data_IF_447441004380
#
_entry.id   IF_447441004380
#
_cell.length_a   1.000
_cell.length_b   1.000
_cell.length_c   1.000
_cell.angle_alpha   90.00
_cell.angle_beta   90.00
_cell.angle_gamma   90.00
#
_symmetry.space_group_name_H-M   'P 1'
#
loop_
_entity.id
_entity.type
_entity.pdbx_description
1 polymer ?
#
# COMPACT_ATOMS: atom_id res chain seq x y z
N UNK A 1 -1.00 2.24 69.92
CA UNK A 1 0.33 2.32 68.79
C UNK A 1 0.10 1.24 67.75
N UNK A 2 -0.37 0.62 66.84
CA UNK A 2 -1.09 1.29 65.97
C UNK A 2 -0.39 2.20 64.89
N UNK A 3 0.21 2.54 64.01
CA UNK A 3 -0.25 1.40 62.71
C UNK A 3 1.61 1.39 61.82
N UNK A 4 1.17 0.60 60.60
CA UNK A 4 0.40 -0.29 59.58
C UNK A 4 1.48 -1.24 58.98
N UNK A 5 0.79 -2.15 58.09
CA UNK A 5 1.14 -3.25 56.69
C UNK A 5 0.81 -2.19 55.68
N UNK A 6 2.06 -1.78 54.78
CA UNK A 6 1.63 -1.43 53.10
C UNK A 6 1.91 -2.10 51.83
N UNK A 7 1.21 -2.92 51.88
CA UNK A 7 0.54 -3.98 50.76
C UNK A 7 0.62 -3.07 49.50
N UNK A 8 1.56 -2.79 48.71
CA UNK A 8 1.73 -2.09 47.28
C UNK A 8 1.19 -3.23 46.40
N UNK A 9 -0.16 -3.12 46.16
CA UNK A 9 -0.82 -3.68 44.88
C UNK A 9 -0.20 -2.98 43.46
N UNK A 10 0.33 -3.50 43.18
CA UNK A 10 1.17 -3.09 41.42
C UNK A 10 0.31 -4.20 40.39
N UNK A 11 -0.63 -3.13 40.13
CA UNK A 11 -1.57 -3.64 39.33
C UNK A 11 -0.74 -3.28 37.64
N UNK A 12 -0.26 -4.25 37.42
CA UNK A 12 0.33 -4.58 36.26
C UNK A 12 -0.13 -4.37 34.85
N UNK A 13 -0.58 -3.03 34.58
CA UNK A 13 -1.11 -3.01 32.77
C UNK A 13 -0.42 -3.59 32.06
N UNK A 14 -1.10 -4.89 31.65
CA UNK A 14 -0.75 -5.59 30.22
C UNK A 14 -1.20 -4.56 29.26
N UNK A 15 -0.45 -3.95 28.59
CA UNK A 15 -1.09 -3.04 27.37
C UNK A 15 -0.97 -4.05 26.47
N UNK A 16 -1.64 -4.99 25.81
CA UNK A 16 -2.24 -5.93 25.23
C UNK A 16 -1.31 -5.05 23.29
N UNK A 17 -0.11 -5.71 23.44
CA UNK A 17 0.56 -5.50 22.10
C UNK A 17 -0.20 -6.44 20.98
N UNK A 18 -1.31 -5.75 20.67
CA UNK A 18 -1.43 -5.83 19.13
C UNK A 18 -0.75 -5.69 18.34
N UNK A 19 -0.27 -7.15 17.73
CA UNK A 19 0.12 -7.39 16.54
C UNK A 19 -0.16 -6.73 15.06
N UNK A 20 0.47 -5.39 14.79
CA UNK A 20 -0.17 -4.95 13.79
C UNK A 20 0.11 -6.30 12.74
N UNK A 21 -0.98 -5.92 12.19
CA UNK A 21 -0.87 -7.21 11.01
C UNK A 21 -0.38 -6.71 9.89
N UNK A 22 0.55 -7.08 9.68
CA UNK A 22 1.77 -6.14 8.65
C UNK A 22 0.94 -6.42 7.09
N UNK A 23 1.22 -5.19 6.62
CA UNK A 23 0.59 -4.86 5.45
C UNK A 23 2.08 -5.44 4.81
N UNK A 24 1.45 -6.58 3.88
CA UNK A 24 2.64 -7.04 3.01
C UNK A 24 3.17 -5.57 1.89
N UNK A 25 3.70 -4.77 2.04
CA UNK A 25 4.22 -4.18 1.12
C UNK A 25 5.21 -5.21 0.26
N UNK A 26 5.14 -5.03 -0.84
CA UNK A 26 6.01 -5.61 -1.85
C UNK A 26 6.72 -4.82 -2.55
N UNK A 27 8.26 -5.23 -3.58
CA UNK A 27 9.21 -4.79 -4.05
C UNK A 27 9.26 -5.45 -4.93
N UNK A 28 10.37 -4.64 -5.66
CA UNK A 28 10.85 -5.42 -7.52
C UNK A 28 11.65 -4.37 -7.69
N UNK A 29 12.93 -4.80 -7.54
CA UNK A 29 14.04 -4.53 -8.26
C UNK A 29 14.48 -4.61 -9.93
N UNK A 30 14.29 -3.43 -10.87
CA UNK A 30 14.75 -3.58 -12.06
C UNK A 30 15.78 -2.74 -12.40
N UNK A 31 16.22 -3.41 -13.16
CA UNK A 31 17.57 -2.01 -13.77
C UNK A 31 18.33 -0.61 -13.15
N UNK A 32 18.49 -0.56 -12.36
CA UNK A 32 18.16 0.26 -11.23
C UNK A 32 17.30 1.14 -11.00
N UNK A 33 15.81 0.82 -10.79
CA UNK A 33 14.81 1.00 -10.34
C UNK A 33 14.24 -0.16 -8.87
N UNK A 34 13.42 0.31 -8.55
CA UNK A 34 12.91 -0.39 -7.19
C UNK A 34 11.41 0.31 -7.69
N UNK A 35 10.72 -1.06 -7.65
CA UNK A 35 8.90 -0.48 -7.94
C UNK A 35 8.01 -0.93 -6.55
N UNK A 36 8.16 -0.34 -5.66
CA UNK A 36 7.08 -0.80 -4.99
C UNK A 36 5.72 -0.86 -4.64
N UNK A 37 4.88 -1.91 -4.08
CA UNK A 37 3.34 -2.30 -4.82
C UNK A 37 2.90 -2.86 -3.63
N UNK A 38 1.81 -2.58 -3.01
CA UNK A 38 0.57 -2.91 -2.22
C UNK A 38 -0.63 -3.02 -2.79
N UNK A 39 -1.40 -3.93 -2.08
CA UNK A 39 -2.97 -4.03 -2.24
C UNK A 39 -3.48 -3.76 -1.07
N UNK A 40 -4.67 -3.17 -0.86
CA UNK A 40 -5.41 -3.14 0.43
C UNK A 40 -7.08 -2.71 0.33
N UNK A 41 -8.05 -3.16 1.74
CA UNK A 41 -8.73 -3.04 1.36
C UNK A 41 -9.05 -1.64 1.78
N UNK A 42 -9.69 -0.70 1.14
CA UNK A 42 -9.69 0.63 1.36
C UNK A 42 -10.45 0.96 2.85
N UNK A 43 -11.12 0.32 3.31
CA UNK A 43 -11.39 0.39 4.74
C UNK A 43 -10.62 0.72 5.77
N UNK A 44 -9.13 0.01 5.15
CA UNK A 44 -7.89 -0.01 5.81
C UNK A 44 -7.41 1.51 5.85
N UNK A 45 -7.64 2.46 5.02
CA UNK A 45 -7.22 3.35 4.85
C UNK A 45 -7.34 4.54 5.83
N UNK A 46 -6.60 5.77 6.10
CA UNK A 46 -6.72 6.66 7.35
C UNK A 46 -7.76 7.50 6.67
N UNK A 47 -8.80 8.46 7.32
CA UNK A 47 -10.26 8.89 6.86
C UNK A 47 -9.25 9.98 6.11
N UNK A 48 -8.22 10.81 6.48
CA UNK A 48 -7.47 11.69 6.06
C UNK A 48 -7.01 11.30 4.50
N UNK A 49 -6.18 10.27 4.43
CA UNK A 49 -5.65 9.87 3.10
C UNK A 49 -6.81 9.46 2.31
N UNK A 50 -8.17 9.11 2.79
CA UNK A 50 -9.17 8.94 1.55
C UNK A 50 -9.83 9.85 1.50
N UNK A 51 -10.08 10.75 2.29
CA UNK A 51 -10.65 12.08 2.03
C UNK A 51 -9.94 12.89 0.58
N UNK A 52 -8.47 13.13 1.01
CA UNK A 52 -7.30 13.64 -0.07
C UNK A 52 -7.31 13.49 -1.35
N UNK A 53 -7.38 11.75 -1.19
CA UNK A 53 -7.11 11.20 -2.41
C UNK A 53 -8.78 10.74 -3.12
N UNK A 54 -9.70 11.04 -2.50
CA UNK A 54 -10.94 11.42 -3.53
C UNK A 54 -12.06 9.76 -3.11
N UNK A 55 -10.93 8.67 -2.43
CA UNK A 55 -11.46 7.20 -1.91
C UNK A 55 -12.14 7.25 -0.84
N UNK A 56 -13.58 6.47 -1.63
CA UNK A 56 -14.10 5.46 -0.95
C UNK A 56 -14.01 4.70 -0.30
N UNK A 57 -13.86 4.66 1.24
CA UNK A 57 -13.48 3.61 2.59
C UNK A 57 -14.58 2.50 2.70
N UNK A 58 -14.24 1.32 1.93
CA UNK A 58 -15.30 0.43 2.11
C UNK A 58 -14.30 -1.64 1.97
N UNK A 59 -14.98 -2.26 2.78
CA UNK A 59 -14.18 -3.23 2.79
C UNK A 59 -14.37 -3.97 1.31
N UNK A 60 -15.60 -3.48 0.63
CA UNK A 60 -15.82 -4.14 -0.65
C UNK A 60 -15.33 -3.62 -1.72
N UNK A 61 -13.69 -2.98 -1.63
CA UNK A 61 -13.40 -2.01 -2.56
C UNK A 61 -11.73 -2.68 -2.20
N UNK A 62 -11.00 -2.90 -2.82
CA UNK A 62 -9.61 -2.54 -2.90
C UNK A 62 -8.37 -1.39 -3.66
N UNK A 63 -7.72 -0.64 -2.76
CA UNK A 63 -6.52 -0.22 -3.43
C UNK A 63 -5.50 -1.05 -3.80
N UNK A 64 -4.85 -0.64 -4.48
CA UNK A 64 -3.74 -0.54 -5.12
C UNK A 64 -3.07 0.56 -5.55
N UNK A 65 -1.96 0.69 -4.64
CA UNK A 65 -0.86 1.66 -4.83
C UNK A 65 0.23 1.26 -5.41
N UNK A 66 1.43 1.78 -6.10
CA UNK A 66 2.58 1.83 -6.99
C UNK A 66 3.28 2.73 -6.85
N UNK A 67 4.55 2.33 -5.98
CA UNK A 67 5.41 3.95 -6.38
C UNK A 67 6.80 2.93 -7.15
N UNK A 68 7.62 4.07 -7.94
CA UNK A 68 8.65 3.68 -8.47
C UNK A 68 9.54 4.64 -8.05
N UNK A 69 10.91 4.18 -7.36
CA UNK A 69 11.86 4.82 -7.23
C UNK A 69 13.39 4.52 -7.86
N UNK A 70 14.19 5.54 -8.39
CA UNK A 70 15.60 5.11 -8.87
C UNK A 70 16.42 4.72 -7.99
N UNK A 71 17.52 3.74 -8.42
CA UNK A 71 18.47 3.55 -7.33
C UNK A 71 20.06 3.46 -7.30
N UNK A 72 19.98 4.29 -9.06
CA UNK A 72 21.40 4.51 -9.20
C UNK A 72 22.53 5.54 -8.74
N UNK A 73 21.52 6.20 -7.44
CA UNK A 73 22.33 6.92 -6.43
C UNK A 73 22.52 6.38 -4.99
N UNK A 74 22.90 7.05 -4.46
CA UNK A 74 23.12 6.84 -3.26
C UNK A 74 21.53 6.68 -2.11
N UNK A 75 20.55 7.57 -2.59
CA UNK A 75 19.74 7.66 -2.15
C UNK A 75 18.87 7.55 -2.86
N UNK A 76 17.66 6.07 -2.68
CA UNK A 76 16.41 6.38 -4.00
C UNK A 76 15.81 7.51 -3.60
N UNK A 77 15.46 7.77 -5.08
CA UNK A 77 14.82 8.98 -5.61
C UNK A 77 13.21 8.75 -6.26
N UNK A 78 12.08 8.95 -6.16
CA UNK A 78 10.52 9.17 -6.64
C UNK A 78 10.87 9.04 -8.00
N UNK A 79 10.36 8.61 -9.44
CA UNK A 79 10.34 9.18 -10.81
C UNK A 79 8.85 8.12 -11.38
N UNK A 80 8.84 9.28 -12.22
CA UNK A 80 7.05 9.23 -12.60
C UNK A 80 6.95 8.36 -13.26
N UNK A 81 6.12 7.43 -13.48
CA UNK A 81 5.95 5.92 -14.66
C UNK A 81 4.75 5.71 -14.99
N UNK A 82 4.61 5.31 -16.24
CA UNK A 82 3.26 5.07 -16.60
C UNK A 82 2.94 3.37 -16.29
N UNK A 83 1.81 3.14 -15.20
CA UNK A 83 1.15 2.34 -15.42
C UNK A 83 -0.17 1.47 -15.44
N UNK A 84 0.05 0.40 -15.95
CA UNK A 84 -1.41 -0.18 -16.11
C UNK A 84 -1.71 -1.24 -15.10
N UNK A 85 -3.08 -1.41 -14.91
CA UNK A 85 -2.77 -2.15 -13.79
C UNK A 85 -4.10 -3.15 -13.83
N UNK A 86 -4.36 -3.92 -14.03
CA UNK A 86 -5.36 -5.36 -14.12
C UNK A 86 -5.47 -6.21 -13.20
N UNK A 87 -6.77 -6.77 -12.79
CA UNK A 87 -6.98 -7.96 -11.37
C UNK A 87 -8.01 -8.89 -12.33
N UNK A 88 -7.92 -9.82 -12.43
CA UNK A 88 -8.90 -11.28 -12.75
C UNK A 88 -8.98 -11.67 -12.10
N UNK A 89 -10.59 -12.32 -11.22
CA UNK A 89 -11.23 -13.21 -10.36
C UNK A 89 -11.22 -14.90 -10.91
N UNK A 90 -11.32 -15.57 -10.01
CA UNK A 90 -11.18 -16.60 -10.49
C UNK A 90 -12.56 -17.52 -11.26
N UNK A 91 -12.87 -16.32 -11.69
CA UNK A 91 -14.33 -16.30 -12.83
C UNK A 91 -14.34 -16.17 -13.56
N UNK A 92 -12.79 -15.87 -14.05
CA UNK A 92 -12.42 -14.50 -15.18
C UNK A 92 -12.82 -13.32 -15.75
N UNK A 93 -13.41 -12.89 -14.32
CA UNK A 93 -13.91 -11.49 -14.48
C UNK A 93 -13.08 -10.75 -14.53
N UNK A 94 -12.20 -9.75 -16.15
CA UNK A 94 -11.22 -8.74 -15.86
C UNK A 94 -11.90 -7.46 -15.11
N UNK A 95 -11.00 -6.93 -14.64
CA UNK A 95 -11.41 -5.51 -13.88
C UNK A 95 -9.99 -4.20 -13.94
N UNK A 96 -9.93 -3.70 -14.95
CA UNK A 96 -9.33 -2.45 -15.02
C UNK A 96 -8.78 -1.43 -13.89
N UNK A 97 -7.86 -1.70 -13.70
CA UNK A 97 -7.65 -0.31 -12.16
C UNK A 97 -7.63 1.09 -13.44
N UNK A 98 -8.44 2.12 -12.77
CA UNK A 98 -7.70 3.79 -13.45
C UNK A 98 -7.06 4.09 -12.31
N UNK A 99 -5.60 4.06 -12.93
CA UNK A 99 -4.75 4.70 -11.92
C UNK A 99 -4.19 6.30 -11.88
N UNK A 100 -3.77 6.72 -10.75
CA UNK A 100 -4.02 8.01 -10.61
C UNK A 100 -3.00 8.34 -9.81
N UNK A 101 -2.26 9.35 -10.32
CA UNK A 101 -0.83 10.27 -10.01
C UNK A 101 -1.28 10.83 -8.93
N UNK A 102 -0.45 10.42 -7.56
CA UNK A 102 -0.62 11.64 -6.53
C UNK A 102 0.69 12.01 -6.41
N UNK A 103 1.10 13.35 -6.00
CA UNK A 103 2.32 13.86 -5.65
C UNK A 103 2.02 14.85 -4.08
N UNK A 104 3.16 14.08 -3.35
CA UNK A 104 2.93 14.53 -2.10
C UNK A 104 4.61 15.65 -2.00
N UNK A 105 4.33 16.36 -1.07
CA UNK A 105 5.78 17.62 -0.77
C UNK A 105 5.47 17.95 0.15
N UNK A 106 6.91 17.81 1.08
CA UNK A 106 6.80 18.51 2.50
C UNK A 106 8.55 18.92 2.55
N UNK A 107 8.42 19.84 3.22
CA UNK A 107 9.94 20.38 3.90
C UNK A 107 10.74 19.27 4.66
N UNK A 108 10.29 18.26 5.08
CA UNK A 108 11.15 17.26 5.72
C UNK A 108 10.80 15.88 5.33
N UNK A 109 10.00 16.06 4.57
CA UNK A 109 9.43 14.37 3.86
C UNK A 109 9.95 14.40 2.21
N UNK A 110 10.57 15.20 1.76
CA UNK A 110 10.73 15.45 0.29
C UNK A 110 9.89 15.35 -0.97
N UNK A 111 9.99 15.08 -1.66
CA UNK A 111 8.79 14.70 -3.30
C UNK A 111 8.79 13.51 -2.64
N UNK A 112 7.02 12.65 -3.07
CA UNK A 112 6.79 11.38 -3.57
C UNK A 112 5.49 11.43 -4.50
N UNK A 113 6.00 9.93 -5.70
CA UNK A 113 4.92 10.16 -6.33
C UNK A 113 4.55 8.84 -6.48
N UNK A 114 3.16 8.85 -5.99
CA UNK A 114 2.45 7.31 -6.35
C UNK A 114 0.97 7.48 -7.20
N UNK A 115 0.82 6.41 -7.69
CA UNK A 115 0.07 5.78 -8.41
C UNK A 115 -0.83 5.11 -8.21
N UNK A 116 -1.95 5.66 -7.21
CA UNK A 116 -3.33 5.04 -6.82
C UNK A 116 -4.41 4.48 -7.56
N UNK A 117 -5.19 3.58 -7.60
CA UNK A 117 -6.44 3.04 -8.11
C UNK A 117 -6.85 2.25 -7.34
N UNK A 118 -8.34 1.84 -7.87
CA UNK A 118 -9.45 1.13 -6.93
C UNK A 118 -10.73 0.46 -7.78
N UNK A 119 -10.61 -0.61 -7.52
CA UNK A 119 -11.91 -1.33 -7.61
C UNK A 119 -12.81 -1.67 -6.97
N UNK A 120 -14.07 -2.23 -7.07
CA UNK A 120 -14.85 -2.89 -6.12
C UNK A 120 -14.51 -4.63 -6.30
N UNK A 121 -14.70 -5.06 -4.99
CA UNK A 121 -14.66 -6.61 -4.63
C UNK A 121 -16.03 -7.22 -4.09
N UNK A 122 -15.81 -8.72 -4.36
CA UNK A 122 -16.53 -9.14 -2.80
C UNK A 122 -15.76 -9.56 -1.99
N UNK A 123 -16.11 -9.99 -0.69
CA UNK A 123 -15.59 -10.73 0.27
C UNK A 123 -15.48 -12.18 0.16
N UNK A 124 -13.96 -12.84 0.46
CA UNK A 124 -13.51 -14.14 -0.35
C UNK A 124 -13.58 -14.62 -1.46
N UNK A 125 -13.15 -13.12 -2.16
CA UNK A 125 -12.77 -13.01 -3.43
C UNK A 125 -10.94 -13.51 -3.59
N UNK A 126 -10.66 -13.98 -4.21
CA UNK A 126 -9.32 -14.31 -5.02
C UNK A 126 -9.17 -13.72 -5.93
N UNK A 127 -8.04 -12.16 -6.48
CA UNK A 127 -7.86 -11.84 -7.82
C UNK A 127 -6.09 -12.17 -8.14
N UNK A 128 -6.22 -12.54 -9.42
CA UNK A 128 -4.66 -12.51 -9.90
C UNK A 128 -4.92 -11.32 -10.59
N UNK A 129 -3.46 -10.26 -9.84
CA UNK A 129 -3.11 -9.35 -10.53
C UNK A 129 -2.21 -9.09 -11.72
N UNK A 130 -2.33 -8.38 -12.33
CA UNK A 130 -1.30 -7.64 -13.34
C UNK A 130 -0.92 -6.26 -13.37
N UNK A 131 0.69 -6.29 -12.97
CA UNK A 131 0.85 -4.53 -13.18
C UNK A 131 1.97 -4.30 -13.47
N UNK A 132 1.79 -3.64 -14.87
CA UNK A 132 2.58 -3.29 -15.85
C UNK A 132 3.26 -1.64 -15.64
N UNK A 133 4.28 -1.44 -15.24
CA UNK A 133 5.51 -0.46 -14.76
C UNK A 133 6.51 -0.12 -15.73
N UNK A 134 6.09 0.96 -16.25
CA UNK A 134 7.27 1.70 -17.08
C UNK A 134 7.61 3.41 -16.69
N UNK A 135 8.82 3.03 -16.18
CA UNK A 135 9.52 4.25 -15.28
C UNK A 135 9.43 5.13 -16.76
N UNK A 136 8.89 6.76 -16.76
CA UNK A 136 9.45 7.51 -17.82
C UNK A 136 10.63 8.07 -18.20
N UNK A 137 11.97 7.58 -17.23
CA UNK A 137 13.52 7.96 -17.78
C UNK A 137 13.92 7.15 -18.18
N UNK A 138 13.30 5.62 -18.49
CA UNK A 138 13.96 4.81 -18.89
C UNK A 138 13.34 4.08 -20.05
N UNK A 139 13.80 3.02 -20.80
CA UNK A 139 12.74 2.22 -21.65
C UNK A 139 12.38 0.71 -21.49
N UNK A 140 12.41 0.67 -20.07
CA UNK A 140 12.49 -0.79 -19.58
C UNK A 140 10.73 -0.57 -19.27
N UNK A 141 10.04 -1.51 -18.87
CA UNK A 141 8.64 -2.12 -18.94
C UNK A 141 8.71 -3.44 -17.86
N UNK A 142 8.54 -3.76 -16.75
CA UNK A 142 8.22 -4.76 -15.69
C UNK A 142 7.16 -4.63 -15.64
N UNK A 143 6.67 -6.28 -15.76
CA UNK A 143 5.57 -6.99 -15.45
C UNK A 143 4.79 -7.66 -14.43
N UNK A 144 4.72 -7.12 -13.29
CA UNK A 144 4.65 -7.95 -11.96
C UNK A 144 3.23 -8.48 -11.90
N UNK A 145 3.38 -9.87 -11.37
CA UNK A 145 1.83 -10.86 -11.35
C UNK A 145 2.08 -10.88 -9.88
N UNK A 146 0.82 -11.29 -9.10
CA UNK A 146 0.68 -11.82 -7.98
C UNK A 146 -0.79 -11.78 -7.37
N UNK A 147 -1.35 -13.42 -6.42
CA UNK A 147 -2.46 -13.43 -6.04
C UNK A 147 -2.37 -12.79 -4.46
N UNK A 148 -3.55 -12.44 -4.60
CA UNK A 148 -4.19 -12.40 -3.64
C UNK A 148 -5.94 -12.29 -3.09
N UNK A 149 -6.38 -12.73 -2.32
CA UNK A 149 -7.52 -13.12 -1.02
C UNK A 149 -8.00 -11.94 -0.48
N UNK A 150 -9.20 -11.35 -0.53
CA UNK A 150 -9.80 -10.38 0.11
C UNK A 150 -11.25 -10.62 1.13
#
# INVERSE_FOLDING_TARGET
>A
MRTLILTLTAVLAMHAWQPATAEVEQSREVNGHIIYFNVLPTSALPEAMARTYGITRSDRRVLLNVAVHRTDEDTPRPVEADIDAQAVNLSAQLRRFRMQEIRESGDEMGEAIYYIGDIRISEGETLNFTVTVAPRDSEISETIEFQRTF
#
